data_IF_675869642257
#
_entry.id   IF_675869642257
#
_cell.length_a   1.000
_cell.length_b   1.000
_cell.length_c   1.000
_cell.angle_alpha   90.00
_cell.angle_beta   90.00
_cell.angle_gamma   90.00
#
_symmetry.space_group_name_H-M   'P 1'
#
loop_
_entity.id
_entity.type
_entity.pdbx_description
1 polymer ?
#
# COMPACT_ATOMS: atom_id res chain seq x y z
N UNK A 1 -2.04 -30.69 11.50
CA UNK A 1 -2.30 -30.86 10.05
C UNK A 1 -1.95 -29.53 9.79
N UNK A 2 -1.55 -29.24 8.34
CA UNK A 2 -1.38 -27.85 7.89
C UNK A 2 -2.77 -27.55 7.43
N UNK A 3 -3.15 -26.58 7.27
CA UNK A 3 -4.58 -25.89 6.84
C UNK A 3 -4.31 -25.18 6.27
N UNK A 4 -4.58 -25.64 4.85
CA UNK A 4 -4.42 -25.01 3.86
C UNK A 4 -5.20 -23.92 3.58
N UNK A 5 -4.94 -22.64 3.30
CA UNK A 5 -5.41 -21.23 2.96
C UNK A 5 -5.79 -20.89 1.26
N UNK A 6 -6.39 -20.61 0.95
CA UNK A 6 -6.50 -20.58 -0.86
C UNK A 6 -6.17 -18.90 -0.85
N UNK A 7 -5.45 -18.54 -1.60
CA UNK A 7 -4.87 -17.22 -2.01
C UNK A 7 -5.95 -16.58 -3.15
N UNK A 8 -6.28 -15.63 -2.52
CA UNK A 8 -6.91 -15.11 -3.88
C UNK A 8 -6.33 -13.91 -4.46
N UNK A 9 -6.32 -14.25 -5.92
CA UNK A 9 -6.00 -13.00 -6.63
C UNK A 9 -6.28 -11.80 -6.71
N UNK A 10 -6.40 -10.98 -5.57
CA UNK A 10 -6.89 -9.92 -5.07
C UNK A 10 -5.83 -8.62 -4.70
N UNK A 11 -5.21 -9.41 -4.87
CA UNK A 11 -3.68 -8.54 -4.86
C UNK A 11 -3.19 -7.52 -5.92
N UNK A 12 -3.35 -6.01 -5.35
CA UNK A 12 -3.17 -5.14 -6.19
C UNK A 12 -1.35 -5.27 -6.14
N UNK A 13 -1.37 -4.96 -7.63
CA UNK A 13 0.60 -4.60 -8.06
C UNK A 13 0.80 -3.70 -7.25
N UNK A 14 2.33 -3.46 -7.04
CA UNK A 14 2.71 -1.97 -7.35
C UNK A 14 2.50 -0.99 -8.34
N UNK A 15 2.92 -1.77 -9.68
CA UNK A 15 1.82 -1.06 -10.74
C UNK A 15 0.61 -0.66 -10.77
N UNK A 16 0.02 -1.19 -10.60
CA UNK A 16 -1.55 -0.75 -10.56
C UNK A 16 -1.97 0.19 -9.48
N UNK A 17 -1.24 0.34 -8.15
CA UNK A 17 -1.32 1.49 -7.34
C UNK A 17 -0.32 2.37 -7.50
N UNK A 18 0.63 2.28 -8.11
CA UNK A 18 1.51 4.00 -8.70
C UNK A 18 0.72 4.39 -9.60
N UNK A 19 -0.13 3.51 -11.01
CA UNK A 19 -0.78 3.90 -12.19
C UNK A 19 -1.93 4.70 -11.36
N UNK A 20 -2.96 3.92 -10.63
CA UNK A 20 -3.80 4.77 -10.29
C UNK A 20 -3.41 5.92 -8.85
N UNK A 21 -2.74 6.12 -8.64
CA UNK A 21 -1.66 7.33 -7.86
C UNK A 21 -1.41 8.33 -8.92
N UNK A 22 -0.74 8.04 -9.89
CA UNK A 22 -0.37 9.12 -10.71
C UNK A 22 -1.41 9.35 -11.66
N UNK A 23 -2.73 8.33 -11.87
CA UNK A 23 -4.01 8.81 -12.76
C UNK A 23 -4.52 10.41 -11.74
N UNK A 24 -4.93 10.06 -10.86
CA UNK A 24 -5.77 10.51 -9.28
C UNK A 24 -4.99 11.71 -9.46
N UNK A 25 -3.73 12.27 -8.91
CA UNK A 25 -2.74 13.11 -9.07
C UNK A 25 -2.76 13.76 -10.30
N UNK A 26 -2.72 13.53 -11.34
CA UNK A 26 -2.84 14.45 -12.72
C UNK A 26 -4.31 14.90 -12.75
N UNK A 27 -5.39 14.09 -12.74
CA UNK A 27 -6.86 14.68 -12.83
C UNK A 27 -7.11 15.78 -11.44
N UNK A 28 -6.35 15.05 -10.33
CA UNK A 28 -6.59 16.65 -9.22
C UNK A 28 -5.90 17.40 -9.32
N UNK A 29 -5.02 17.75 -10.12
CA UNK A 29 -4.14 19.16 -10.19
C UNK A 29 -4.57 19.33 -11.83
N UNK A 30 -4.81 19.10 -12.60
CA UNK A 30 -6.21 19.45 -13.67
C UNK A 30 -7.06 20.49 -13.03
N UNK A 31 -7.85 19.53 -12.73
CA UNK A 31 -9.61 19.83 -11.58
C UNK A 31 -8.88 21.39 -10.96
N UNK A 32 -8.08 21.11 -9.91
CA UNK A 32 -7.62 22.39 -9.54
C UNK A 32 -6.68 23.81 -10.31
N UNK A 33 -6.32 23.91 -11.15
CA UNK A 33 -6.12 24.27 -12.28
C UNK A 33 -7.36 25.48 -12.93
N UNK A 34 -8.71 24.45 -13.25
CA UNK A 34 -9.97 25.18 -13.73
C UNK A 34 -10.43 25.43 -12.67
N UNK A 35 -10.97 25.34 -11.49
CA UNK A 35 -11.46 25.94 -10.39
C UNK A 35 -10.52 27.10 -9.93
N UNK A 36 -9.29 27.40 -10.48
CA UNK A 36 -8.22 28.62 -10.29
C UNK A 36 -8.99 29.70 -11.35
N UNK A 37 -8.88 29.04 -12.32
CA UNK A 37 -9.41 29.92 -13.37
C UNK A 37 -10.53 30.43 -13.56
N UNK A 38 -11.45 29.61 -13.03
CA UNK A 38 -13.29 29.88 -12.86
C UNK A 38 -13.14 30.94 -11.73
N UNK A 39 -12.45 30.84 -10.95
CA UNK A 39 -12.75 31.86 -9.52
C UNK A 39 -12.07 33.32 -10.26
N UNK A 40 -10.79 33.28 -10.90
CA UNK A 40 -9.58 34.65 -11.39
C UNK A 40 -11.00 34.67 -12.19
N UNK A 41 -11.80 34.62 -13.27
CA UNK A 41 -12.63 34.89 -14.34
C UNK A 41 -13.99 35.51 -13.62
N UNK A 42 -14.07 35.35 -12.39
CA UNK A 42 -15.29 35.26 -11.65
C UNK A 42 -16.12 34.59 -12.49
N UNK A 43 -16.04 33.59 -13.28
CA UNK A 43 -16.91 32.50 -13.37
C UNK A 43 -17.70 32.09 -12.63
N UNK A 44 -19.13 31.13 -12.84
CA UNK A 44 -19.56 30.24 -12.21
C UNK A 44 -18.99 29.58 -11.54
N UNK A 45 -18.45 28.85 -10.27
CA UNK A 45 -17.72 28.02 -10.03
C UNK A 45 -18.86 26.69 -9.48
N UNK A 46 -18.31 25.48 -9.12
CA UNK A 46 -19.26 24.79 -8.57
C UNK A 46 -19.33 25.27 -7.13
N UNK A 47 -20.66 24.63 -6.94
CA UNK A 47 -21.40 25.02 -5.18
C UNK A 47 -20.38 24.40 -3.90
N UNK A 48 -19.62 23.85 -4.09
CA UNK A 48 -18.48 22.90 -3.36
C UNK A 48 -17.95 24.42 -3.23
N UNK A 49 -17.47 25.12 -4.03
CA UNK A 49 -16.34 25.99 -4.15
C UNK A 49 -16.82 27.67 -3.50
N UNK A 50 -18.14 27.75 -3.76
CA UNK A 50 -18.78 28.90 -3.38
C UNK A 50 -18.11 29.85 -2.18
N UNK A 51 -17.40 30.67 -2.37
CA UNK A 51 -17.31 31.54 -1.21
C UNK A 51 -15.94 31.32 -0.96
N UNK A 52 -15.59 30.33 -1.11
CA UNK A 52 -13.99 30.01 -1.20
C UNK A 52 -12.64 31.09 -2.32
N UNK A 53 -11.84 31.18 -1.11
CA UNK A 53 -10.76 32.31 -1.77
C UNK A 53 -9.92 31.26 -2.61
N UNK A 54 -9.22 32.18 -3.64
CA UNK A 54 -8.08 31.39 -4.06
C UNK A 54 -7.27 30.52 -3.35
N UNK A 55 -6.97 30.95 -2.01
CA UNK A 55 -5.74 30.26 -0.66
C UNK A 55 -6.60 28.96 -0.38
N UNK A 56 -7.94 29.14 0.04
CA UNK A 56 -8.92 28.16 0.46
C UNK A 56 -8.85 26.66 -0.62
N UNK A 57 -9.07 27.27 -1.65
CA UNK A 57 -8.76 26.53 -2.80
C UNK A 57 -7.48 25.48 -2.97
N UNK A 58 -6.10 26.16 -2.49
CA UNK A 58 -5.25 26.12 -2.93
C UNK A 58 -4.79 24.70 -1.77
N UNK A 59 -4.84 25.24 -0.57
CA UNK A 59 -5.09 24.24 0.99
C UNK A 59 -5.91 23.09 1.08
N UNK A 60 -7.06 23.45 0.75
CA UNK A 60 -8.00 21.95 0.01
C UNK A 60 -7.13 21.10 -0.74
N UNK A 61 -7.19 21.29 -1.79
CA UNK A 61 -6.55 20.17 -3.01
C UNK A 61 -4.95 19.85 -2.75
N UNK A 62 -4.21 20.73 -1.46
CA UNK A 62 -3.06 20.56 -1.12
C UNK A 62 -2.82 19.19 0.18
N UNK A 63 -4.56 19.79 0.94
CA UNK A 63 -4.42 18.39 1.59
C UNK A 63 -5.01 16.93 1.06
N UNK A 64 -5.78 17.45 0.08
CA UNK A 64 -6.30 16.19 -0.20
C UNK A 64 -4.97 15.22 -1.17
N UNK A 65 -4.08 15.96 -1.68
CA UNK A 65 -2.56 15.50 -2.25
C UNK A 65 -2.26 14.51 -1.20
N UNK A 66 -2.02 15.25 -0.11
CA UNK A 66 -1.20 14.31 1.13
C UNK A 66 -2.11 13.48 1.54
N UNK A 67 -3.12 13.46 1.66
CA UNK A 67 -4.06 12.08 1.88
C UNK A 67 -4.13 10.95 0.71
N UNK A 68 -3.95 11.48 -0.38
CA UNK A 68 -3.60 10.33 -1.46
C UNK A 68 -2.25 9.97 -1.73
N UNK A 69 -1.04 10.65 -1.01
CA UNK A 69 0.29 10.29 -0.71
C UNK A 69 0.36 9.02 0.56
N UNK A 70 -0.59 9.27 1.51
CA UNK A 70 -0.59 8.39 2.82
C UNK A 70 -1.36 6.75 1.88
N UNK A 71 -2.53 7.31 1.24
CA UNK A 71 -2.97 5.76 0.79
C UNK A 71 -2.05 5.27 -0.44
N UNK A 72 -1.22 6.49 -0.74
CA UNK A 72 -0.42 5.36 -1.59
C UNK A 72 0.28 4.78 -0.57
N UNK A 73 0.99 4.92 0.08
CA UNK A 73 2.04 4.47 1.19
C UNK A 73 1.48 2.89 2.09
N UNK A 74 0.29 3.43 2.07
CA UNK A 74 -0.55 2.00 2.85
C UNK A 74 -0.83 1.08 2.07
N UNK A 75 -1.22 1.60 0.87
CA UNK A 75 -1.04 0.44 -0.25
C UNK A 75 -0.22 -0.18 -0.62
N UNK A 76 0.95 0.89 -0.96
CA UNK A 76 2.50 -0.13 -1.34
C UNK A 76 2.87 -1.39 0.05
N UNK A 77 2.53 -0.77 1.09
CA UNK A 77 2.60 -1.41 2.48
C UNK A 77 2.28 -2.83 2.56
N UNK A 78 0.64 -2.62 2.25
CA UNK A 78 -0.05 -3.86 2.15
C UNK A 78 0.23 -4.59 1.23
N UNK A 79 0.60 -4.14 -0.05
CA UNK A 79 1.00 -4.76 -1.34
C UNK A 79 2.16 -5.70 -0.95
N UNK A 80 3.14 -5.35 -0.52
CA UNK A 80 4.15 -6.23 0.37
C UNK A 80 3.93 -7.07 1.33
N UNK A 81 2.95 -6.79 2.63
CA UNK A 81 2.50 -7.99 3.16
C UNK A 81 2.13 -8.91 2.89
N UNK A 82 1.36 -8.22 2.04
CA UNK A 82 0.43 -9.51 1.21
C UNK A 82 1.16 -10.71 0.73
N UNK A 83 2.41 -10.21 0.13
CA UNK A 83 3.37 -10.92 -0.94
C UNK A 83 4.19 -11.66 0.09
N UNK A 84 4.55 -11.17 0.74
CA UNK A 84 5.57 -11.75 1.89
C UNK A 84 4.66 -13.18 2.80
N UNK A 85 3.34 -12.46 3.08
CA UNK A 85 2.67 -13.77 3.63
C UNK A 85 2.35 -14.66 3.14
N UNK A 86 2.15 -15.10 1.69
CA UNK A 86 1.84 -15.64 0.77
C UNK A 86 3.34 -16.54 0.72
N UNK A 87 4.38 -15.63 0.42
CA UNK A 87 5.63 -16.44 0.65
C UNK A 87 6.07 -17.36 1.77
N UNK A 88 5.83 -16.78 2.92
CA UNK A 88 5.86 -17.55 4.37
C UNK A 88 5.09 -18.61 4.55
N UNK A 89 3.48 -18.64 3.99
CA UNK A 89 2.74 -19.55 3.43
C UNK A 89 2.94 -21.19 2.37
N UNK A 90 3.42 -20.37 1.73
CA UNK A 90 3.87 -21.36 0.41
C UNK A 90 5.25 -22.27 1.00
N UNK A 91 6.24 -21.52 1.07
CA UNK A 91 7.29 -22.22 2.23
C UNK A 91 6.59 -23.06 3.24
N UNK A 92 6.04 -23.01 4.02
CA UNK A 92 5.03 -23.39 5.25
C UNK A 92 4.82 -25.37 4.08
N UNK A 93 3.84 -24.73 3.41
CA UNK A 93 2.93 -25.92 2.43
C UNK A 93 4.35 -26.66 1.59
N UNK A 94 5.19 -26.32 0.68
CA UNK A 94 5.95 -26.85 0.12
C UNK A 94 6.72 -27.93 0.95
N UNK A 95 7.27 -26.94 2.14
CA UNK A 95 8.16 -27.95 2.86
C UNK A 95 8.97 -27.88 2.62
N UNK A 96 10.04 -26.63 1.86
CA UNK A 96 11.44 -26.68 1.44
C UNK A 96 12.20 -27.07 2.33
N UNK A 97 13.50 -27.61 1.92
CA UNK A 97 14.41 -28.25 3.06
C UNK A 97 15.54 -27.28 3.58
N UNK A 98 15.38 -25.97 2.61
CA UNK A 98 16.68 -24.95 3.14
C UNK A 98 15.89 -24.05 4.84
N UNK A 99 17.24 -23.68 5.52
CA UNK A 99 16.88 -22.95 7.33
C UNK A 99 15.62 -21.89 7.39
N UNK A 100 15.64 -21.43 6.37
CA UNK A 100 14.10 -20.33 6.22
C UNK A 100 13.43 -21.10 6.23
N UNK A 101 12.86 -22.14 5.58
CA UNK A 101 11.55 -22.26 5.62
C UNK A 101 11.39 -23.63 6.85
N UNK A 102 12.44 -24.31 7.40
CA UNK A 102 12.33 -24.84 8.55
C UNK A 102 11.90 -24.14 9.29
N UNK A 103 12.19 -22.74 9.35
CA UNK A 103 11.98 -21.68 10.88
C UNK A 103 10.73 -21.24 10.65
N UNK A 104 10.46 -20.91 9.27
CA UNK A 104 8.85 -21.15 9.08
C UNK A 104 8.01 -21.80 9.50
N UNK A 105 8.17 -23.38 9.06
CA UNK A 105 7.43 -24.29 9.32
C UNK A 105 7.50 -24.10 11.03
N UNK A 106 8.58 -23.91 11.90
CA UNK A 106 8.58 -23.66 13.48
C UNK A 106 7.23 -22.85 13.93
N UNK A 107 7.70 -21.48 13.18
CA UNK A 107 6.81 -20.07 13.68
C UNK A 107 5.27 -20.65 13.07
N UNK A 108 4.95 -21.10 12.45
CA UNK A 108 3.47 -21.46 11.54
C UNK A 108 2.61 -22.85 13.01
N UNK A 109 3.81 -23.73 13.51
CA UNK A 109 3.25 -24.30 14.45
C UNK A 109 3.08 -23.45 15.93
N UNK A 110 3.68 -22.25 15.98
CA UNK A 110 3.04 -21.35 17.47
C UNK A 110 1.80 -20.51 16.98
N UNK A 111 2.05 -19.83 15.52
CA UNK A 111 1.16 -19.06 15.54
C UNK A 111 0.18 -18.76 14.14
N UNK A 112 0.42 -20.36 13.58
CA UNK A 112 -0.13 -20.26 12.05
C UNK A 112 0.02 -19.33 11.07
N UNK A 113 -1.58 -18.66 10.86
CA UNK A 113 -1.91 -17.30 10.18
C UNK A 113 -1.87 -15.74 10.88
N UNK A 114 -1.56 -15.78 12.37
CA UNK A 114 -1.74 -14.77 13.41
C UNK A 114 -0.07 -14.36 13.32
N UNK A 115 0.68 -14.81 12.33
CA UNK A 115 1.95 -13.61 12.25
C UNK A 115 2.34 -12.67 11.70
N UNK A 116 3.04 -12.07 12.53
CA UNK A 116 3.51 -10.13 12.27
C UNK A 116 4.26 -10.27 11.02
N UNK A 117 3.73 -9.51 10.33
CA UNK A 117 5.21 -9.56 9.21
C UNK A 117 6.44 -9.14 9.51
N UNK A 118 6.90 -7.71 10.45
CA UNK A 118 8.12 -6.90 11.34
C UNK A 118 8.51 -7.90 12.04
N UNK A 119 7.56 -8.24 13.00
CA UNK A 119 8.18 -8.69 14.41
C UNK A 119 8.64 -10.79 13.97
N UNK A 120 7.96 -11.16 13.16
CA UNK A 120 8.14 -12.86 12.93
C UNK A 120 8.75 -13.04 11.45
N UNK A 121 8.32 -12.58 10.27
CA UNK A 121 8.92 -12.79 9.00
C UNK A 121 9.53 -12.26 8.56
N UNK A 122 10.00 -10.84 8.62
CA UNK A 122 11.14 -10.10 8.42
C UNK A 122 12.11 -10.34 9.30
N UNK A 123 11.90 -10.51 10.74
CA UNK A 123 12.74 -10.87 11.54
C UNK A 123 13.34 -11.86 11.14
N UNK A 124 12.85 -13.32 10.11
CA UNK A 124 13.28 -14.65 10.44
C UNK A 124 13.80 -14.80 9.08
N UNK A 125 13.69 -13.66 7.85
CA UNK A 125 14.25 -13.41 6.79
C UNK A 125 16.12 -12.49 7.11
N UNK A 126 15.65 -11.62 7.75
CA UNK A 126 17.28 -11.19 8.19
C UNK A 126 17.84 -12.03 9.09
N UNK A 127 17.72 -12.92 9.64
CA UNK A 127 18.39 -13.95 10.09
C UNK A 127 18.98 -14.60 9.45
N UNK A 128 18.35 -15.30 8.68
CA UNK A 128 19.16 -16.07 7.24
C UNK A 128 19.44 -15.81 6.49
N UNK A 129 19.52 -14.26 5.92
CA UNK A 129 20.01 -13.70 4.69
C UNK A 129 20.65 -12.04 5.24
N UNK A 130 21.52 -12.29 6.51
CA UNK A 130 22.28 -10.91 6.98
C UNK A 130 22.78 -10.29 6.22
N UNK A 131 23.28 -10.95 4.80
CA UNK A 131 23.87 -10.02 3.39
C UNK A 131 22.63 -9.28 2.59
N UNK A 132 21.22 -9.10 3.03
CA UNK A 132 20.40 -8.59 2.67
C UNK A 132 20.05 -7.56 3.43
N UNK A 133 21.07 -7.10 4.45
CA UNK A 133 20.98 -5.93 5.60
C UNK A 133 20.57 -4.74 4.62
N UNK A 134 19.72 -3.82 4.65
CA UNK A 134 19.61 -2.49 3.93
C UNK A 134 19.76 -1.45 4.95
#
# INVERSE_FOLDING_TARGET
MIKKVPFSNLHLSIREIWEWFEFSQKASDEYKLKIRELLLSASAVPIEFHGMSLSEVNELFDRHRKESENILCLNLLVSVEAVLRIEYLQRVYKKNKDPLSRSFRDLYREKENRVRLDEDILRLWKHHHPELKG
#
